data_IF_328044894860
#
_entry.id   IF_328044894860
#
_cell.length_a   1.000
_cell.length_b   1.000
_cell.length_c   1.000
_cell.angle_alpha   90.00
_cell.angle_beta   90.00
_cell.angle_gamma   90.00
#
_symmetry.space_group_name_H-M   'P 1'
#
loop_
_entity.id
_entity.type
_entity.pdbx_description
1 polymer ?
#
# COMPACT_ATOMS: atom_id res chain seq x y z
N UNK A 1 -25.08 13.15 16.53
CA UNK A 1 -23.24 12.64 17.42
C UNK A 1 -22.97 13.55 18.36
N UNK A 2 -22.91 12.75 19.63
CA UNK A 2 -22.47 13.02 20.88
C UNK A 2 -20.67 13.86 20.80
N UNK A 3 -20.60 14.88 21.31
CA UNK A 3 -19.48 15.65 21.34
C UNK A 3 -18.35 15.48 22.58
N UNK A 4 -17.75 15.34 22.88
CA UNK A 4 -16.40 15.64 23.93
C UNK A 4 -16.55 16.91 24.26
N UNK A 5 -17.17 17.26 25.66
CA UNK A 5 -17.08 18.75 26.44
C UNK A 5 -15.88 19.58 26.63
N UNK A 6 -14.99 18.66 26.99
CA UNK A 6 -13.53 18.73 27.16
C UNK A 6 -12.95 19.54 26.18
N UNK A 7 -11.69 20.36 26.58
CA UNK A 7 -10.67 21.21 25.48
C UNK A 7 -9.41 20.86 25.38
N UNK A 8 -9.21 19.79 26.63
CA UNK A 8 -7.86 19.69 26.52
C UNK A 8 -7.95 17.95 27.61
N UNK A 9 -7.03 16.98 27.01
CA UNK A 9 -7.11 15.47 27.99
C UNK A 9 -7.07 15.86 29.67
N UNK A 10 -6.77 16.74 30.18
CA UNK A 10 -6.51 16.86 31.47
C UNK A 10 -7.84 17.38 32.08
N UNK A 11 -8.34 18.27 31.10
CA UNK A 11 -10.21 18.36 31.44
C UNK A 11 -10.92 17.21 31.16
N UNK A 12 -10.63 16.04 30.82
CA UNK A 12 -11.72 15.14 30.04
C UNK A 12 -12.46 14.48 31.19
N UNK A 13 -13.26 14.17 31.33
CA UNK A 13 -13.97 13.66 32.14
C UNK A 13 -14.06 11.67 31.94
N UNK A 14 -14.26 11.13 32.34
CA UNK A 14 -14.46 9.74 32.26
C UNK A 14 -15.48 9.08 30.96
N UNK A 15 -16.64 9.97 30.97
CA UNK A 15 -18.11 9.88 30.60
C UNK A 15 -17.15 10.71 28.79
N UNK A 16 -16.55 12.03 28.98
CA UNK A 16 -15.56 12.35 27.68
C UNK A 16 -15.16 10.84 26.91
N UNK A 17 -14.00 10.30 27.70
CA UNK A 17 -13.07 8.87 27.29
C UNK A 17 -13.74 8.09 26.40
N UNK A 18 -15.34 7.71 26.95
CA UNK A 18 -16.49 6.85 26.94
C UNK A 18 -16.96 7.21 25.37
N UNK A 19 -16.95 8.42 25.17
CA UNK A 19 -17.94 8.72 24.21
C UNK A 19 -15.89 8.96 22.98
N UNK A 20 -15.56 9.23 23.00
CA UNK A 20 -14.38 9.64 22.62
C UNK A 20 -13.51 8.07 21.68
N UNK A 21 -13.77 6.87 22.94
CA UNK A 21 -13.08 5.78 22.15
C UNK A 21 -14.15 5.12 21.30
N UNK A 22 -15.41 5.14 21.81
CA UNK A 22 -16.20 4.39 21.43
C UNK A 22 -16.47 4.84 19.82
N UNK A 23 -16.63 6.53 19.77
CA UNK A 23 -16.85 6.81 17.95
C UNK A 23 -15.15 6.85 17.46
N UNK A 24 -14.45 7.13 18.08
CA UNK A 24 -12.97 6.99 17.60
C UNK A 24 -13.13 5.07 17.00
N UNK A 25 -13.06 4.15 17.60
CA UNK A 25 -13.39 2.96 17.54
C UNK A 25 -14.24 2.38 16.33
N UNK A 26 -15.40 2.96 16.36
CA UNK A 26 -16.36 2.80 14.94
C UNK A 26 -16.11 3.61 14.08
N UNK A 27 -15.44 4.67 13.98
CA UNK A 27 -14.96 5.68 12.37
C UNK A 27 -13.77 4.51 12.14
N UNK A 28 -12.81 4.45 12.93
CA UNK A 28 -11.45 3.76 12.48
C UNK A 28 -11.70 2.44 11.72
N UNK A 29 -12.57 1.73 12.40
CA UNK A 29 -13.32 0.44 11.54
C UNK A 29 -13.89 0.86 10.10
N UNK A 30 -14.86 1.48 10.54
CA UNK A 30 -15.59 2.20 8.85
C UNK A 30 -14.66 2.60 8.00
N UNK A 31 -13.68 3.29 8.29
CA UNK A 31 -12.83 4.40 7.76
C UNK A 31 -11.59 3.25 6.90
N UNK A 32 -11.37 1.55 7.28
CA UNK A 32 -10.09 1.05 6.93
C UNK A 32 -10.00 1.14 5.92
N UNK A 33 -8.59 1.30 5.42
CA UNK A 33 -8.16 1.32 3.90
C UNK A 33 -8.49 2.74 3.43
N UNK A 34 -9.76 3.76 3.51
CA UNK A 34 -10.29 4.97 3.04
C UNK A 34 -8.66 6.19 2.77
N UNK A 35 -7.78 5.76 3.60
CA UNK A 35 -6.41 6.66 3.60
C UNK A 35 -5.83 6.38 2.55
N UNK A 36 -5.36 4.86 2.71
CA UNK A 36 -4.77 4.28 1.62
C UNK A 36 -5.41 4.75 -0.11
N UNK A 37 -6.50 4.17 0.15
CA UNK A 37 -6.95 5.01 -1.04
C UNK A 37 -7.05 6.08 -1.83
N UNK A 38 -7.34 6.89 -0.94
CA UNK A 38 -7.19 8.17 -1.41
C UNK A 38 -5.99 9.00 -1.55
N UNK A 39 -4.27 8.50 -1.02
CA UNK A 39 -3.65 8.33 -1.53
C UNK A 39 -3.15 7.71 -2.82
N UNK A 40 -3.83 6.96 -3.33
CA UNK A 40 -3.63 6.03 -4.59
C UNK A 40 -4.03 7.48 -5.27
N UNK A 41 -5.39 7.52 -5.55
CA UNK A 41 -6.45 8.11 -5.85
C UNK A 41 -6.26 9.46 -6.36
N UNK A 42 -5.10 10.32 -5.51
CA UNK A 42 -4.62 11.27 -5.69
C UNK A 42 -3.65 11.45 -6.77
N UNK A 43 -2.84 10.40 -6.73
CA UNK A 43 -2.21 10.05 -8.53
C UNK A 43 -2.88 10.06 -9.27
N UNK A 44 -3.90 10.34 -9.40
CA UNK A 44 -4.95 9.59 -10.97
C UNK A 44 -4.46 11.02 -12.18
N UNK A 45 -4.24 12.22 -11.53
CA UNK A 45 -4.15 13.12 -12.45
C UNK A 45 -2.55 14.07 -12.06
N UNK A 46 -1.67 12.70 -11.33
CA UNK A 46 0.04 13.47 -11.30
C UNK A 46 0.24 13.05 -12.98
N UNK A 47 1.70 13.52 -13.09
CA UNK A 47 2.56 13.66 -14.10
C UNK A 47 2.64 12.05 -14.53
N UNK A 48 2.88 11.48 -15.59
CA UNK A 48 3.75 10.68 -15.87
C UNK A 48 5.54 10.49 -15.67
N UNK A 49 5.97 11.80 -15.15
CA UNK A 49 7.45 11.57 -15.26
C UNK A 49 8.35 11.02 -16.51
N UNK A 50 7.28 11.31 -17.78
CA UNK A 50 8.11 10.94 -18.92
C UNK A 50 7.86 9.29 -19.33
N UNK A 51 7.18 8.41 -18.53
CA UNK A 51 6.52 7.12 -18.79
C UNK A 51 5.19 7.09 -19.76
N UNK A 52 4.73 6.44 -20.11
CA UNK A 52 3.75 5.76 -20.98
C UNK A 52 2.38 6.23 -20.33
N UNK A 53 2.66 5.57 -18.98
CA UNK A 53 1.39 5.92 -18.00
C UNK A 53 1.81 6.44 -16.46
N UNK A 54 0.72 6.85 -15.78
CA UNK A 54 1.49 7.88 -14.46
C UNK A 54 1.10 6.51 -13.36
N UNK A 55 1.56 6.79 -12.23
CA UNK A 55 1.88 6.02 -10.92
C UNK A 55 0.00 5.28 -10.95
N UNK A 56 -0.86 5.68 -10.66
CA UNK A 56 -2.30 5.45 -10.26
C UNK A 56 -2.43 4.42 -11.96
N UNK A 57 -2.28 4.51 -12.83
CA UNK A 57 -2.87 3.62 -13.71
C UNK A 57 -1.32 2.55 -13.86
N UNK A 58 0.18 2.63 -13.48
CA UNK A 58 0.61 1.73 -13.05
C UNK A 58 0.01 0.75 -12.12
N UNK A 59 0.05 1.31 -10.80
CA UNK A 59 -0.81 0.31 -9.99
C UNK A 59 -1.62 -0.52 -9.95
N UNK A 60 -2.78 0.40 -10.59
CA UNK A 60 -4.04 -0.39 -11.22
C UNK A 60 -3.69 -1.54 -12.66
N UNK A 61 -2.67 -1.35 -13.63
CA UNK A 61 -2.28 -2.57 -14.05
C UNK A 61 -1.44 -3.39 -13.72
N UNK A 62 -0.73 -2.91 -12.58
CA UNK A 62 -0.31 -4.43 -11.72
C UNK A 62 -0.87 -4.92 -10.14
N UNK A 63 -1.93 -4.74 -10.10
CA UNK A 63 -2.56 -5.08 -9.49
C UNK A 63 -4.16 -6.43 -10.32
N UNK A 64 -4.19 -5.65 -11.66
CA UNK A 64 -5.19 -6.00 -12.35
C UNK A 64 -4.29 -7.77 -12.66
N UNK A 65 -3.06 -7.38 -13.54
CA UNK A 65 -2.50 -8.73 -14.05
C UNK A 65 -2.14 -9.56 -12.44
N UNK A 66 -2.07 -9.34 -11.02
CA UNK A 66 -2.24 -10.19 -9.93
C UNK A 66 -3.18 -10.62 -9.83
N UNK A 67 -4.27 -9.91 -9.66
CA UNK A 67 -5.64 -10.56 -9.78
C UNK A 67 -6.15 -11.22 -10.91
N UNK A 68 -5.45 -11.31 -12.28
CA UNK A 68 -5.75 -12.28 -13.01
C UNK A 68 -5.09 -13.43 -13.37
N UNK A 69 -4.05 -13.47 -12.69
CA UNK A 69 -3.02 -14.51 -12.15
C UNK A 69 -3.24 -14.94 -10.84
N UNK A 70 -4.42 -14.84 -10.35
CA UNK A 70 -5.29 -15.79 -9.05
C UNK A 70 -4.24 -15.47 -7.39
N UNK A 71 -3.49 -14.53 -7.73
CA UNK A 71 -2.67 -14.11 -6.87
C UNK A 71 -4.21 -13.76 -5.17
N UNK A 72 -3.51 -14.33 -4.07
CA UNK A 72 -4.44 -13.81 -3.49
C UNK A 72 -4.88 -12.45 -2.79
N UNK A 73 -5.79 -12.13 -2.06
CA UNK A 73 -6.26 -11.18 -1.70
C UNK A 73 -5.65 -10.09 -1.08
N UNK A 74 -4.29 -10.16 -0.18
CA UNK A 74 -3.69 -9.52 0.37
C UNK A 74 -2.38 -9.30 -0.43
N UNK A 75 -2.51 -10.07 -0.97
CA UNK A 75 -0.59 -9.87 -2.73
C UNK A 75 -1.10 -8.89 -3.55
N UNK A 76 -2.65 -8.96 -3.99
CA UNK A 76 -3.42 -7.83 -4.97
C UNK A 76 -3.30 -6.79 -4.42
N UNK A 77 -3.47 -6.79 -2.85
CA UNK A 77 -3.42 -5.37 -2.50
C UNK A 77 -2.51 -4.57 -2.45
N UNK A 78 -1.22 -5.52 -1.65
CA UNK A 78 -0.12 -5.12 -1.71
C UNK A 78 0.70 -4.62 -3.08
N UNK A 79 0.26 -5.27 -3.92
CA UNK A 79 0.36 -4.66 -5.33
C UNK A 79 0.23 -3.65 -5.71
N UNK A 80 -1.31 -3.51 -5.30
CA UNK A 80 -2.12 -2.17 -5.78
C UNK A 80 -1.22 -0.81 -4.92
N UNK A 81 -1.11 -0.67 -3.84
CA UNK A 81 -0.13 -0.22 -2.84
C UNK A 81 0.86 0.25 -2.80
N UNK A 82 1.70 -0.82 -3.37
CA UNK A 82 3.13 -0.21 -3.39
C UNK A 82 3.97 0.67 -3.58
N UNK A 83 3.48 1.21 -4.76
CA UNK A 83 4.22 2.86 -5.06
C UNK A 83 2.99 3.91 -4.70
N UNK A 84 2.22 3.87 -3.45
CA UNK A 84 1.28 4.61 -2.64
C UNK A 84 1.83 6.36 -2.22
N UNK A 85 3.53 5.75 -2.47
CA UNK A 85 4.50 6.87 -1.32
C UNK A 85 5.03 7.47 -2.17
N UNK A 86 4.52 7.42 -3.75
CA UNK A 86 5.82 7.48 -4.62
C UNK A 86 5.78 9.18 -4.78
N UNK A 87 4.85 10.21 -4.98
CA UNK A 87 4.60 11.27 -4.79
C UNK A 87 5.72 12.10 -3.58
N UNK A 88 5.16 11.33 -2.48
CA UNK A 88 5.84 11.71 -1.42
C UNK A 88 7.42 12.17 -1.01
N UNK A 89 7.96 10.49 -1.93
CA UNK A 89 9.37 10.88 -1.28
C UNK A 89 10.06 9.99 -2.56
N UNK A 90 10.03 10.02 -3.97
CA UNK A 90 10.06 9.30 -4.80
C UNK A 90 11.62 8.48 -4.38
N UNK A 91 12.55 8.98 -4.12
CA UNK A 91 13.63 7.81 -3.78
C UNK A 91 13.82 6.97 -2.33
N UNK A 92 12.30 7.34 -1.78
CA UNK A 92 12.31 5.84 -0.89
C UNK A 92 10.61 5.81 -1.02
N UNK A 93 9.81 5.99 -1.84
CA UNK A 93 8.31 5.51 -2.01
C UNK A 93 7.98 3.98 -1.29
N UNK A 94 9.28 3.40 -1.45
CA UNK A 94 9.04 1.36 -1.19
C UNK A 94 9.32 1.67 0.29
N UNK A 95 10.22 2.46 1.42
CA UNK A 95 10.15 2.26 2.21
C UNK A 95 9.26 2.71 3.12
N UNK A 96 8.81 4.18 2.78
CA UNK A 96 7.58 4.98 3.24
C UNK A 96 6.16 3.86 2.82
N UNK A 97 5.83 3.43 1.72
CA UNK A 97 4.60 2.44 1.81
C UNK A 97 5.06 1.41 2.57
N UNK A 98 6.37 0.76 2.86
CA UNK A 98 6.36 -0.56 3.10
C UNK A 98 6.49 -0.18 4.90
N UNK A 99 6.08 1.20 5.37
CA UNK A 99 6.47 1.81 6.79
C UNK A 99 4.20 1.84 6.73
N UNK A 100 4.01 2.48 6.34
CA UNK A 100 2.18 2.51 6.12
C UNK A 100 1.34 1.32 6.16
N UNK A 101 2.43 0.19 5.46
CA UNK A 101 1.42 -0.81 5.29
C UNK A 101 2.06 -2.02 6.03
N UNK A 102 2.94 -1.73 6.89
CA UNK A 102 3.65 -2.71 7.41
C UNK A 102 2.24 -3.53 8.27
N UNK A 103 2.02 -3.08 9.37
CA UNK A 103 0.28 -3.21 10.49
C UNK A 103 -0.65 -4.21 9.61
N UNK A 104 -0.63 -4.03 8.02
CA UNK A 104 -1.64 -4.63 7.72
C UNK A 104 -1.24 -5.96 6.56
N UNK A 105 -0.17 -6.40 6.26
CA UNK A 105 0.42 -7.09 4.95
C UNK A 105 1.06 -8.19 6.23
N UNK A 106 1.27 -9.62 5.59
CA UNK A 106 2.25 -10.81 5.93
C UNK A 106 3.73 -10.38 5.96
N UNK A 107 4.44 -11.02 6.84
CA UNK A 107 5.56 -10.26 6.34
C UNK A 107 6.55 -10.56 5.19
N UNK A 108 6.44 -11.29 4.27
CA UNK A 108 6.61 -11.58 2.79
C UNK A 108 6.10 -10.16 2.44
N UNK A 109 4.91 -9.89 2.38
CA UNK A 109 4.08 -9.03 1.25
C UNK A 109 4.70 -7.40 1.83
N UNK A 110 4.71 -7.40 3.32
CA UNK A 110 5.63 -6.21 3.58
C UNK A 110 7.00 -5.59 3.20
N UNK A 111 7.77 -6.96 3.19
CA UNK A 111 8.86 -7.01 2.67
C UNK A 111 9.29 -6.83 1.45
N UNK A 112 8.01 -7.27 0.72
CA UNK A 112 8.69 -7.34 -0.30
C UNK A 112 8.55 -5.44 -0.92
N UNK A 113 6.79 -4.75 -0.52
CA UNK A 113 6.50 -3.61 -0.45
C UNK A 113 7.92 -2.15 -0.12
N UNK A 114 8.68 -2.96 0.99
CA UNK A 114 9.56 -1.95 1.82
C UNK A 114 10.85 -1.90 0.87
N UNK A 115 11.25 -3.03 -0.03
CA UNK A 115 12.40 -3.16 -1.24
C UNK A 115 12.08 -3.55 -2.17
N UNK A 116 11.42 -3.21 -2.93
CA UNK A 116 10.90 -3.34 -4.41
C UNK A 116 11.82 -2.61 -5.50
N UNK A 117 11.99 -1.19 -4.92
CA UNK A 117 12.58 -0.58 -5.57
C UNK A 117 14.30 -0.54 -5.98
N UNK A 118 15.00 -1.84 -4.79
CA UNK A 118 16.33 -2.07 -4.93
C UNK A 118 16.14 -3.35 -5.80
N UNK A 119 15.23 -4.03 -6.13
CA UNK A 119 15.05 -5.25 -7.06
C UNK A 119 14.09 -4.64 -8.78
N UNK A 120 13.51 -3.82 -8.28
CA UNK A 120 13.12 -3.11 -9.99
C UNK A 120 14.62 -2.53 -10.67
N UNK A 121 15.81 -2.17 -9.61
CA UNK A 121 17.13 -1.61 -10.37
C UNK A 121 17.50 -3.17 -11.54
N UNK A 122 17.36 -4.22 -10.95
CA UNK A 122 17.51 -5.52 -11.73
C UNK A 122 17.23 -5.41 -13.34
N UNK A 123 15.82 -4.68 -13.50
CA UNK A 123 15.21 -4.26 -14.82
C UNK A 123 15.62 -3.53 -15.65
N UNK A 124 16.44 -2.30 -14.86
CA UNK A 124 16.92 -1.12 -15.42
C UNK A 124 18.44 -1.55 -16.63
N UNK A 125 17.92 -1.13 -18.20
CA UNK A 125 19.27 -1.22 -18.97
C UNK A 125 20.22 -0.32 -19.04
N UNK A 126 19.84 0.65 -18.31
CA UNK A 126 20.28 1.72 -18.38
C UNK A 126 22.09 1.67 -17.13
N UNK A 127 23.44 2.11 -17.75
CA UNK A 127 24.38 1.81 -16.92
C UNK A 127 25.04 2.49 -15.78
N UNK A 128 23.93 3.82 -15.82
CA UNK A 128 23.92 4.32 -14.39
C UNK A 128 23.24 3.92 -13.13
N UNK A 129 22.32 2.32 -13.41
CA UNK A 129 21.80 1.83 -12.91
C UNK A 129 22.71 0.33 -11.71
N UNK A 130 22.75 0.15 -10.11
CA UNK A 130 23.64 -0.61 -10.14
C UNK A 130 22.25 -2.42 -10.07
N UNK A 131 22.61 -2.57 -11.43
CA UNK A 131 21.40 -4.03 -11.20
C UNK A 131 22.01 -4.93 -10.61
N UNK A 132 22.68 -4.90 -10.33
CA UNK A 132 23.27 -6.16 -8.95
C UNK A 132 22.62 -5.76 -7.63
N UNK A 133 22.03 -4.66 -7.63
CA UNK A 133 22.01 -4.01 -6.01
C UNK A 133 21.17 -4.65 -5.21
N UNK A 134 20.13 -6.21 -5.68
CA UNK A 134 19.14 -6.62 -5.09
C UNK A 134 20.17 -7.90 -4.11
N UNK A 135 21.24 -8.40 -4.93
CA UNK A 135 22.28 -9.50 -4.53
C UNK A 135 22.48 -9.31 -3.31
N UNK A 136 22.96 -8.29 -2.24
CA UNK A 136 23.15 -8.12 -1.08
C UNK A 136 21.60 -8.94 -0.08
N UNK A 137 20.75 -9.24 -0.49
CA UNK A 137 19.59 -9.62 0.10
C UNK A 137 19.36 -11.32 -0.38
N UNK A 138 20.12 -11.22 -1.33
CA UNK A 138 19.82 -13.39 -1.76
C UNK A 138 19.82 -14.19 -0.76
N UNK A 139 20.08 -14.04 0.42
CA UNK A 139 19.72 -14.57 1.82
C UNK A 139 18.47 -14.74 2.46
N UNK A 140 17.66 -13.47 1.73
CA UNK A 140 16.82 -13.57 2.59
C UNK A 140 15.63 -14.27 2.03
N UNK A 141 14.71 -14.54 3.50
CA UNK A 141 13.78 -15.88 3.17
C UNK A 141 12.72 -15.07 2.23
N UNK A 142 12.44 -13.91 1.98
CA UNK A 142 11.15 -13.46 0.76
C UNK A 142 12.56 -13.05 -0.59
N UNK A 143 13.57 -13.31 -0.44
CA UNK A 143 14.29 -12.82 -1.75
C UNK A 143 13.23 -12.29 -2.93
N UNK A 144 13.13 -14.37 -3.27
CA UNK A 144 13.03 -14.56 -4.46
C UNK A 144 11.12 -13.86 -4.86
N UNK A 145 10.52 -14.08 -4.05
CA UNK A 145 9.09 -13.54 -3.48
C UNK A 145 9.00 -12.28 -4.19
N UNK A 146 9.90 -11.40 -3.66
CA UNK A 146 10.29 -9.57 -4.13
C UNK A 146 10.65 -9.75 -5.98
N UNK A 147 11.60 -10.73 -5.99
CA UNK A 147 12.51 -10.52 -7.62
C UNK A 147 11.40 -10.93 -8.27
N UNK A 148 10.21 -12.20 -7.66
CA UNK A 148 8.82 -12.54 -8.68
C UNK A 148 8.08 -11.26 -8.89
N UNK A 149 7.85 -10.45 -7.58
CA UNK A 149 7.04 -9.60 -7.66
C UNK A 149 7.40 -8.20 -8.43
N UNK A 150 8.62 -7.77 -8.98
CA UNK A 150 9.16 -6.67 -9.67
C UNK A 150 9.23 -7.49 -11.29
N UNK A 151 9.62 -8.49 -11.12
CA UNK A 151 9.28 -9.47 -12.68
C UNK A 151 8.22 -9.24 -13.35
N UNK A 152 7.37 -9.97 -12.86
CA UNK A 152 5.90 -10.17 -13.36
C UNK A 152 5.15 -8.86 -13.01
N UNK A 153 4.74 -8.26 -12.09
CA UNK A 153 3.88 -7.13 -11.77
C UNK A 153 4.46 -5.88 -11.96
N UNK A 154 5.29 -5.40 -11.98
CA UNK A 154 5.91 -4.40 -11.58
C UNK A 154 6.80 -3.69 -12.73
N UNK A 155 8.03 -4.18 -12.81
CA UNK A 155 8.92 -3.79 -14.28
C UNK A 155 7.32 -3.89 -15.44
N UNK A 156 6.62 -4.26 -15.74
CA UNK A 156 6.05 -4.78 -17.46
C UNK A 156 5.03 -4.32 -17.71
N UNK A 157 4.37 -3.18 -16.08
CA UNK A 157 3.10 -2.44 -16.22
C UNK A 157 3.18 -1.08 -16.58
N UNK A 158 3.93 -0.45 -18.09
CA UNK A 158 4.07 0.47 -18.04
C UNK A 158 3.39 0.89 -19.41
N UNK A 159 2.80 -0.10 -19.76
CA UNK A 159 2.01 -0.21 -21.28
C UNK A 159 1.11 0.86 -21.22
N UNK A 160 0.34 1.68 -21.92
CA UNK A 160 -1.05 2.77 -21.84
C UNK A 160 -2.02 1.66 -22.56
N UNK A 161 -1.70 0.52 -23.04
CA UNK A 161 -2.84 -0.30 -23.77
C UNK A 161 -3.25 -1.75 -22.92
N UNK A 162 -2.20 -1.82 -21.62
CA UNK A 162 -2.42 -2.48 -21.07
C UNK A 162 -4.21 -2.80 -20.41
N UNK A 163 -4.55 -3.99 -19.88
CA UNK A 163 -5.98 -4.31 -19.05
C UNK A 163 -6.12 -3.56 -18.08
N UNK A 164 -6.03 -2.31 -17.37
CA UNK A 164 -6.45 -1.82 -16.13
C UNK A 164 -8.30 -2.32 -15.62
N UNK A 165 -8.33 -2.75 -14.90
CA UNK A 165 -9.25 -2.57 -13.67
C UNK A 165 -9.90 -1.53 -13.21
N UNK A 166 -11.33 -0.97 -13.02
CA UNK A 166 -11.49 0.10 -12.07
C UNK A 166 -11.11 -0.46 -11.07
N UNK A 167 -10.67 1.31 -10.14
CA UNK A 167 -10.43 1.07 -8.91
C UNK A 167 -11.33 0.59 -7.90
N UNK A 168 -12.76 0.67 -8.21
CA UNK A 168 -13.82 -0.09 -7.50
C UNK A 168 -13.92 -1.30 -7.17
N UNK A 169 -13.15 -2.46 -8.25
CA UNK A 169 -13.05 -3.62 -8.11
C UNK A 169 -12.23 -3.83 -7.02
N UNK A 170 -11.08 -2.83 -6.76
CA UNK A 170 -10.27 -3.67 -5.79
C UNK A 170 -10.54 -2.66 -4.52
N UNK A 171 -11.69 -1.77 -4.00
CA UNK A 171 -11.39 -0.85 -2.99
C UNK A 171 -12.18 -1.71 -1.75
N UNK A 172 -13.48 -2.69 -2.53
CA UNK A 172 -13.70 -3.91 -1.73
C UNK A 172 -12.31 -4.83 -0.47
N UNK A 173 -11.12 -4.91 -1.40
CA UNK A 173 -10.51 -5.84 -1.11
C UNK A 173 -9.16 -4.99 0.01
N UNK A 174 -9.23 -3.51 -0.48
CA UNK A 174 -8.51 -2.52 0.58
C UNK A 174 -9.35 -2.90 2.21
N UNK A 175 -10.16 -2.44 1.99
CA UNK A 175 -11.02 -2.93 3.03
C UNK A 175 -11.17 -3.79 3.82
N UNK A 176 -11.40 -5.00 3.57
CA UNK A 176 -11.26 -6.49 3.70
C UNK A 176 -9.99 -6.90 4.67
N UNK A 177 -8.80 -6.22 4.14
CA UNK A 177 -7.55 -6.25 4.10
C UNK A 177 -7.13 -5.58 5.81
N UNK A 178 -7.37 -4.67 5.31
CA UNK A 178 -7.01 -3.25 6.31
C UNK A 178 -7.69 -3.59 7.70
N UNK A 179 -9.55 -4.04 7.28
CA UNK A 179 -10.65 -3.88 8.09
C UNK A 179 -10.21 -5.17 9.42
N UNK A 180 -10.06 -6.25 8.98
CA UNK A 180 -9.43 -7.85 9.56
C UNK A 180 -8.32 -7.15 10.72
N UNK A 181 -7.29 -6.04 10.34
CA UNK A 181 -6.37 -5.96 11.37
C UNK A 181 -6.86 -4.46 12.26
N UNK A 182 -7.65 -3.29 11.53
CA UNK A 182 -8.48 -2.94 12.87
C UNK A 182 -9.66 -3.04 13.65
N UNK A 183 -10.19 -3.82 13.27
CA UNK A 183 -11.63 -4.76 14.17
C UNK A 183 -10.47 -5.67 15.00
N UNK A 184 -9.18 -6.12 14.72
CA UNK A 184 -8.35 -6.84 16.19
C UNK A 184 -7.74 -5.99 17.06
N UNK A 185 -7.36 -5.19 16.33
CA UNK A 185 -6.80 -4.13 17.11
C UNK A 185 -7.60 -2.77 18.28
N UNK A 186 -8.79 -2.87 17.49
CA UNK A 186 -9.65 -1.63 18.14
C UNK A 186 -10.52 -2.46 19.00
N UNK A 187 -10.52 -3.85 19.28
CA UNK A 187 -11.18 -5.06 19.61
C UNK A 187 -10.47 -4.68 21.10
N UNK A 188 -9.01 -4.87 21.13
CA UNK A 188 -7.57 -4.92 22.20
C UNK A 188 -7.30 -3.11 22.66
N UNK A 189 -8.21 -1.85 22.26
CA UNK A 189 -8.10 -0.52 22.38
C UNK A 189 -8.82 -0.66 23.41
N UNK A 190 -8.41 0.33 24.78
CA UNK A 190 -9.05 0.23 25.77
C UNK A 190 -10.47 1.08 25.71
#
# INVERSE_FOLDING_TARGET
MDKVGATSFTAATEKDWEIAVRQGRQRYIADAGVAALNLLKSQKDEPSNGWQVNNYEHSLSAATKALRNGEDEEYVVAVLLHDLAQDLDPMRHDRVAGTLMKPFLRPENHWMVANHQVFQLGFRTHSKFDTKACEKFRGHPFFEHTLRFCDLYDQSCFDPNAERLAIATFEPMVRRVFGRVMQARMTSYP
#
